data_IF_190611016334
#
_entry.id   IF_190611016334
#
_cell.length_a   1.000
_cell.length_b   1.000
_cell.length_c   1.000
_cell.angle_alpha   90.00
_cell.angle_beta   90.00
_cell.angle_gamma   90.00
#
_symmetry.space_group_name_H-M   'P 1'
#
loop_
_entity.id
_entity.type
_entity.pdbx_description
1 polymer ?
#
# COMPACT_ATOMS: atom_id res chain seq x y z
N UNK A 1 13.70 -0.47 18.73
CA UNK A 1 13.58 0.64 17.68
C UNK A 1 12.49 1.59 17.12
N UNK A 2 12.67 2.67 17.57
CA UNK A 2 11.89 4.14 17.93
C UNK A 2 10.67 3.52 16.76
N UNK A 3 9.42 3.79 16.42
CA UNK A 3 8.20 3.74 14.98
C UNK A 3 9.00 5.24 14.50
N UNK A 4 9.71 6.16 14.86
CA UNK A 4 10.04 7.00 14.16
C UNK A 4 11.21 6.68 13.21
N UNK A 5 11.98 5.71 13.77
CA UNK A 5 13.23 5.47 13.21
C UNK A 5 12.70 4.22 12.15
N UNK A 6 11.48 4.34 11.77
CA UNK A 6 11.23 2.90 10.59
C UNK A 6 10.62 4.24 9.58
N UNK A 7 10.86 5.45 9.53
CA UNK A 7 10.29 6.36 8.40
C UNK A 7 11.19 7.08 8.27
N UNK A 8 12.04 7.20 7.10
CA UNK A 8 13.26 7.24 6.02
C UNK A 8 13.16 9.31 6.02
N UNK A 9 11.71 9.80 5.48
CA UNK A 9 11.88 11.23 5.75
C UNK A 9 11.84 11.93 7.06
N UNK A 10 11.60 11.09 8.22
CA UNK A 10 11.52 12.08 9.17
C UNK A 10 13.12 12.15 10.08
N UNK A 11 13.54 11.63 9.67
CA UNK A 11 15.26 11.52 9.64
C UNK A 11 15.70 13.06 9.02
N UNK A 12 15.23 13.35 8.50
CA UNK A 12 15.29 15.35 7.94
C UNK A 12 15.53 16.03 9.10
N UNK A 13 16.57 16.83 8.97
CA UNK A 13 16.58 18.31 9.73
C UNK A 13 15.63 19.58 8.55
N UNK A 14 14.93 20.64 9.36
CA UNK A 14 14.49 21.69 8.15
C UNK A 14 14.69 22.46 9.39
N UNK A 15 15.12 23.86 8.74
CA UNK A 15 15.53 24.99 9.26
C UNK A 15 16.89 24.59 10.52
N UNK A 16 17.49 23.34 10.49
CA UNK A 16 18.72 22.67 11.61
C UNK A 16 17.45 22.31 12.65
N UNK A 17 16.64 22.17 12.43
CA UNK A 17 15.43 21.44 13.55
C UNK A 17 15.29 20.03 12.96
N UNK A 18 15.24 18.76 14.21
CA UNK A 18 14.51 17.55 13.57
C UNK A 18 13.02 17.75 12.63
N UNK A 19 12.75 16.90 11.49
CA UNK A 19 11.50 17.43 11.10
C UNK A 19 10.27 16.84 12.01
N UNK A 20 9.25 17.50 11.66
CA UNK A 20 7.77 17.42 12.69
C UNK A 20 6.80 17.28 11.35
N UNK A 21 6.44 16.48 11.14
CA UNK A 21 4.88 16.22 10.26
C UNK A 21 3.46 16.33 10.69
N UNK A 22 2.72 17.24 10.90
CA UNK A 22 1.63 17.02 11.16
C UNK A 22 0.60 16.58 9.81
N UNK A 23 0.97 16.59 8.44
CA UNK A 23 -0.05 16.76 7.68
C UNK A 23 -0.33 15.01 6.98
N UNK A 24 -0.31 14.51 7.92
CA UNK A 24 -0.28 13.03 7.47
C UNK A 24 -1.88 12.44 7.19
N UNK A 25 -3.20 13.42 7.35
CA UNK A 25 -4.32 13.29 6.54
C UNK A 25 -4.27 13.72 5.53
N UNK A 26 -3.41 14.66 4.75
CA UNK A 26 -3.30 15.20 3.73
C UNK A 26 -2.49 13.88 2.40
N UNK A 27 -1.07 13.82 3.02
CA UNK A 27 -0.21 12.49 2.83
C UNK A 27 0.21 11.69 3.97
N UNK A 28 0.41 10.51 3.83
CA UNK A 28 0.26 9.52 4.84
C UNK A 28 2.03 9.73 4.46
N UNK A 29 2.99 9.79 5.44
CA UNK A 29 4.93 8.74 5.11
C UNK A 29 4.88 7.46 5.37
N UNK A 30 5.85 7.08 4.33
CA UNK A 30 5.65 5.87 4.29
C UNK A 30 7.02 5.49 4.59
N UNK A 31 6.80 3.90 5.87
CA UNK A 31 7.63 3.72 6.14
C UNK A 31 8.84 2.55 5.16
N UNK A 32 10.04 2.56 5.78
CA UNK A 32 11.02 1.45 4.64
C UNK A 32 10.43 0.62 3.89
N UNK A 33 9.71 -0.34 5.24
CA UNK A 33 9.44 -1.41 4.60
C UNK A 33 8.92 -1.38 3.44
N UNK A 34 7.74 -0.24 3.22
CA UNK A 34 6.55 -0.14 2.36
C UNK A 34 7.94 0.45 1.27
N UNK A 35 8.27 1.40 1.07
CA UNK A 35 9.28 2.04 0.29
C UNK A 35 10.26 0.76 -0.67
N UNK A 36 10.83 0.00 0.00
CA UNK A 36 11.36 -1.13 -0.17
C UNK A 36 10.47 -2.22 -0.83
N UNK A 37 9.78 -2.66 -0.52
CA UNK A 37 8.66 -3.85 -1.37
C UNK A 37 8.03 -3.03 -2.89
N UNK A 38 7.43 -1.24 -2.64
CA UNK A 38 7.68 -0.77 -3.86
C UNK A 38 8.80 -1.01 -4.95
N UNK A 39 10.09 -0.63 -4.49
CA UNK A 39 11.12 -0.96 -5.16
C UNK A 39 11.27 -1.75 -5.77
N UNK A 40 11.50 -3.34 -4.40
CA UNK A 40 11.51 -4.78 -5.14
C UNK A 40 10.91 -4.92 -5.93
N UNK A 41 9.18 -4.62 -6.09
CA UNK A 41 8.42 -4.87 -6.98
C UNK A 41 8.64 -4.29 -8.74
N UNK A 42 8.51 -2.88 -8.40
CA UNK A 42 9.30 -2.69 -9.69
C UNK A 42 10.73 -3.19 -10.49
N UNK A 43 11.53 -3.18 -9.47
CA UNK A 43 12.73 -3.86 -9.68
C UNK A 43 12.86 -5.42 -10.40
N UNK A 44 12.02 -6.56 -9.77
CA UNK A 44 12.19 -7.58 -9.94
C UNK A 44 10.92 -8.29 -10.23
N UNK A 45 9.69 -7.60 -10.35
CA UNK A 45 8.56 -8.59 -10.64
C UNK A 45 7.54 -7.38 -11.16
N UNK A 46 7.67 -6.56 -11.44
CA UNK A 46 6.30 -5.93 -12.45
C UNK A 46 6.12 -6.44 -13.63
N UNK A 47 4.54 -6.61 -13.23
CA UNK A 47 4.21 -6.91 -14.30
C UNK A 47 2.34 -6.74 -14.24
N UNK A 48 1.99 -7.41 -15.24
CA UNK A 48 -0.03 -7.13 -15.31
C UNK A 48 -0.75 -8.39 -14.67
N UNK A 49 -1.15 -8.07 -13.15
CA UNK A 49 -1.86 -8.99 -12.44
C UNK A 49 -2.87 -9.67 -13.01
N UNK A 50 -2.88 -11.20 -12.90
CA UNK A 50 -4.17 -11.70 -13.78
C UNK A 50 -4.18 -11.92 -15.03
N UNK A 51 -3.60 -11.51 -15.99
CA UNK A 51 -3.54 -11.19 -17.76
C UNK A 51 -2.39 -12.21 -18.04
N UNK A 52 -1.84 -12.50 -17.78
CA UNK A 52 -0.28 -13.37 -18.19
C UNK A 52 -0.39 -14.35 -17.69
N UNK A 53 0.03 -15.18 -18.61
CA UNK A 53 0.76 -16.81 -18.02
C UNK A 53 2.14 -16.82 -18.26
N UNK A 54 2.64 -15.91 -17.84
CA UNK A 54 4.20 -15.94 -17.25
C UNK A 54 4.91 -15.82 -15.96
N UNK A 55 6.12 -16.34 -16.16
CA UNK A 55 6.27 -15.86 -14.66
C UNK A 55 5.93 -14.81 -13.74
N UNK A 56 6.74 -13.97 -14.16
CA UNK A 56 6.10 -12.31 -13.65
C UNK A 56 4.99 -12.34 -13.22
N UNK A 57 4.00 -12.51 -14.45
CA UNK A 57 2.70 -12.65 -14.10
C UNK A 57 2.29 -13.46 -12.90
N UNK A 58 2.78 -14.29 -12.63
CA UNK A 58 2.12 -15.44 -11.71
C UNK A 58 2.83 -14.21 -10.42
N UNK A 59 4.07 -14.01 -10.10
CA UNK A 59 4.22 -13.46 -8.90
C UNK A 59 3.51 -12.22 -8.63
N UNK A 60 3.28 -11.44 -9.30
CA UNK A 60 2.56 -10.20 -9.10
C UNK A 60 1.42 -10.45 -8.76
N UNK A 61 0.67 -11.34 -9.69
CA UNK A 61 -0.62 -12.01 -9.00
C UNK A 61 -0.80 -12.85 -7.75
N UNK A 62 0.26 -13.70 -7.54
CA UNK A 62 0.50 -13.84 -5.60
C UNK A 62 0.50 -12.78 -5.08
N UNK A 63 1.32 -12.14 -5.25
CA UNK A 63 1.44 -10.70 -4.00
C UNK A 63 0.37 -9.69 -4.33
N UNK A 64 -0.43 -9.52 -4.84
CA UNK A 64 -1.72 -9.14 -5.15
C UNK A 64 -2.99 -10.01 -4.25
N UNK A 65 -2.99 -11.34 -4.57
CA UNK A 65 -4.08 -11.92 -3.52
C UNK A 65 -3.50 -12.15 -2.22
N UNK A 66 -2.40 -12.51 -2.05
CA UNK A 66 -1.76 -12.27 -1.03
C UNK A 66 -2.07 -11.07 -0.10
N UNK A 67 -2.04 -10.19 -0.51
CA UNK A 67 -2.53 -8.64 0.14
C UNK A 67 -3.69 -8.77 0.54
N UNK A 68 -5.18 -8.90 -0.07
CA UNK A 68 -5.98 -9.30 -0.17
C UNK A 68 -6.43 -10.38 0.42
N UNK A 69 -6.18 -11.22 0.92
CA UNK A 69 -6.15 -12.37 1.79
C UNK A 69 -5.71 -11.84 3.52
N UNK A 70 -4.71 -11.25 3.71
CA UNK A 70 -3.99 -10.64 4.83
C UNK A 70 -5.19 -9.49 5.20
N UNK A 71 -5.51 -8.64 4.08
CA UNK A 71 -6.63 -7.50 4.59
C UNK A 71 -8.09 -8.29 5.05
N UNK A 72 -8.56 -9.51 3.97
CA UNK A 72 -9.38 -10.16 5.02
C UNK A 72 -9.28 -10.89 5.91
N UNK A 73 -8.68 -11.36 6.28
CA UNK A 73 -8.09 -11.70 8.01
C UNK A 73 -8.02 -10.46 8.97
N UNK A 74 -7.23 -9.45 8.34
CA UNK A 74 -7.00 -8.52 9.51
C UNK A 74 -8.46 -8.08 10.09
N UNK A 75 -9.35 -7.80 8.96
CA UNK A 75 -10.83 -7.16 9.43
C UNK A 75 -12.08 -8.14 9.54
N UNK A 76 -11.54 -9.34 9.54
CA UNK A 76 -12.27 -10.23 9.56
C UNK A 76 -13.46 -10.45 8.61
N UNK A 77 -13.19 -10.40 7.67
CA UNK A 77 -13.98 -9.95 6.89
C UNK A 77 -14.49 -11.72 5.40
N UNK A 78 -15.49 -11.46 4.90
CA UNK A 78 -15.28 -12.28 3.81
C UNK A 78 -14.97 -12.03 2.46
N UNK A 79 -15.36 -11.10 2.16
CA UNK A 79 -14.64 -10.76 0.83
C UNK A 79 -13.84 -9.22 1.34
N UNK A 80 -13.10 -9.32 0.35
CA UNK A 80 -11.83 -7.59 0.11
C UNK A 80 -11.84 -6.85 -1.14
N UNK A 81 -11.97 -5.70 -2.06
CA UNK A 81 -12.44 -5.30 -3.00
C UNK A 81 -11.44 -4.19 -2.96
N UNK A 82 -10.29 -4.08 -3.39
CA UNK A 82 -9.18 -3.03 -3.66
C UNK A 82 -9.75 -1.91 -5.04
N UNK A 83 -10.00 -0.69 -4.37
CA UNK A 83 -10.14 0.24 -5.22
C UNK A 83 -8.87 1.28 -5.25
N UNK A 84 -9.39 2.31 -6.09
CA UNK A 84 -8.16 3.48 -6.18
C UNK A 84 -7.94 4.62 -5.16
N UNK A 85 -8.90 4.30 -3.91
CA UNK A 85 -8.97 5.10 -3.19
C UNK A 85 -10.76 5.64 -3.05
N UNK A 86 -10.56 5.75 -1.14
CA UNK A 86 -12.36 6.18 -0.63
C UNK A 86 -12.84 6.59 -1.84
N UNK A 87 -12.81 7.52 -2.63
CA UNK A 87 -13.57 8.26 -3.11
C UNK A 87 -14.44 7.41 -4.14
N UNK A 88 -13.68 6.20 -5.03
CA UNK A 88 -13.92 5.19 -5.45
C UNK A 88 -14.88 4.17 -4.66
N UNK A 89 -14.27 3.61 -3.21
CA UNK A 89 -15.35 2.66 -2.85
C UNK A 89 -16.49 2.99 -2.17
N UNK A 90 -16.48 4.37 -1.51
CA UNK A 90 -17.74 5.02 -1.50
C UNK A 90 -18.91 4.74 -2.51
N UNK A 91 -18.26 5.54 -3.78
CA UNK A 91 -19.33 5.05 -4.70
C UNK A 91 -19.92 3.94 -5.55
N UNK A 92 -18.76 3.15 -5.10
CA UNK A 92 -18.67 1.66 -5.18
C UNK A 92 -20.16 0.97 -4.12
N UNK A 93 -20.11 1.59 -3.16
CA UNK A 93 -20.93 1.02 -2.14
C UNK A 93 -22.38 1.77 -2.37
N UNK A 94 -22.52 2.93 -3.04
CA UNK A 94 -23.42 4.45 -2.92
C UNK A 94 -24.28 3.44 -4.15
N UNK A 95 -23.59 2.68 -5.59
CA UNK A 95 -24.24 2.34 -6.34
C UNK A 95 -24.33 0.75 -6.24
N UNK A 96 -23.87 0.01 -5.22
CA UNK A 96 -24.43 -1.81 -5.11
C UNK A 96 -25.67 -1.61 -4.20
N UNK A 97 -25.48 -0.92 -2.89
CA UNK A 97 -26.34 -0.93 -2.28
C UNK A 97 -27.89 0.23 -2.21
N UNK A 98 -27.92 1.08 -2.84
CA UNK A 98 -29.01 2.12 -3.21
C UNK A 98 -29.11 1.89 -4.40
#
# INVERSE_FOLDING_TARGET
>A
MSLRAQFPILQREVNGYPLVYLDNAATTQKPKVVIDAMNAYYSESNANVHRAVHTLAGEATEGYESCRMKLKQRFNAEKAIITSGTTEAINLVAHAWG
#
